data_IF_590852115203
#
_entry.id   IF_590852115203
#
_cell.length_a   1.000
_cell.length_b   1.000
_cell.length_c   1.000
_cell.angle_alpha   90.00
_cell.angle_beta   90.00
_cell.angle_gamma   90.00
#
_symmetry.space_group_name_H-M   'P 1'
#
loop_
_entity.id
_entity.type
_entity.pdbx_description
1 polymer ?
#
# COMPACT_ATOMS: atom_id res chain seq x y z
N UNK A 1 1.05 -25.18 1.08
CA UNK A 1 0.61 -23.92 -0.09
C UNK A 1 -0.98 -23.85 0.52
N UNK A 2 -1.49 -24.60 1.01
CA UNK A 2 -3.12 -23.98 1.11
C UNK A 2 -3.08 -23.13 2.36
N UNK A 3 -2.10 -23.50 3.14
CA UNK A 3 -2.32 -22.15 4.61
C UNK A 3 -1.91 -21.27 4.23
N UNK A 4 -0.83 -20.88 3.26
CA UNK A 4 -0.65 -19.42 2.97
C UNK A 4 -1.05 -18.66 1.70
N UNK A 5 -2.20 -19.56 0.81
CA UNK A 5 -3.20 -18.86 0.30
C UNK A 5 -4.17 -18.49 0.75
N UNK A 6 -5.07 -19.33 1.78
CA UNK A 6 -5.76 -18.75 3.10
C UNK A 6 -5.16 -17.75 3.60
N UNK A 7 -3.97 -17.51 4.29
CA UNK A 7 -3.36 -16.32 4.83
C UNK A 7 -3.18 -14.88 3.88
N UNK A 8 -3.33 -15.21 2.86
CA UNK A 8 -3.45 -14.59 1.53
C UNK A 8 -4.65 -13.90 1.50
N UNK A 9 -5.45 -14.75 1.51
CA UNK A 9 -7.35 -14.23 1.25
C UNK A 9 -7.73 -13.54 3.04
N UNK A 10 -7.24 -13.78 3.83
CA UNK A 10 -7.55 -13.01 5.14
C UNK A 10 -6.67 -11.92 5.39
N UNK A 11 -5.58 -12.18 4.81
CA UNK A 11 -4.95 -10.48 4.54
C UNK A 11 -5.78 -9.48 3.81
N UNK A 12 -6.15 -10.20 2.18
CA UNK A 12 -6.91 -9.51 1.96
C UNK A 12 -7.69 -8.92 1.96
N UNK A 13 -8.91 -9.51 3.13
CA UNK A 13 -9.85 -8.70 3.70
C UNK A 13 -10.10 -8.10 4.69
N UNK A 14 -8.68 -7.99 5.40
CA UNK A 14 -8.06 -6.95 6.32
C UNK A 14 -7.88 -5.66 5.65
N UNK A 15 -6.69 -5.75 4.44
CA UNK A 15 -6.55 -4.59 3.80
C UNK A 15 -7.86 -3.99 3.26
N UNK A 16 -8.54 -4.46 2.59
CA UNK A 16 -10.14 -4.17 2.14
C UNK A 16 -10.52 -3.74 3.42
N UNK A 17 -10.70 -3.61 4.75
CA UNK A 17 -11.39 -3.18 5.46
C UNK A 17 -10.96 -1.67 6.06
N UNK A 18 -9.12 -1.66 6.27
CA UNK A 18 -8.41 -0.61 6.65
C UNK A 18 -8.63 0.27 5.01
N UNK A 19 -8.38 0.10 3.84
CA UNK A 19 -8.96 1.05 2.56
C UNK A 19 -10.09 1.44 3.08
N UNK A 20 -11.61 1.06 2.98
CA UNK A 20 -12.89 1.46 3.69
C UNK A 20 -12.57 2.31 4.75
N UNK A 21 -12.05 1.91 5.94
CA UNK A 21 -11.93 2.93 7.19
C UNK A 21 -11.08 4.40 6.65
N UNK A 22 -10.10 4.47 5.78
CA UNK A 22 -9.18 5.37 5.12
C UNK A 22 -9.93 6.28 4.04
N UNK A 23 -10.90 5.62 3.51
CA UNK A 23 -12.02 6.11 2.98
C UNK A 23 -12.83 7.27 3.59
N UNK A 24 -13.40 6.53 4.34
CA UNK A 24 -14.33 7.33 5.45
C UNK A 24 -13.83 8.59 6.05
N UNK A 25 -12.20 8.15 5.88
CA UNK A 25 -11.78 9.28 6.99
C UNK A 25 -11.54 10.01 5.82
N UNK A 26 -10.91 9.84 5.08
CA UNK A 26 -11.17 11.20 3.47
C UNK A 26 -12.30 11.90 3.45
N UNK A 27 -13.39 10.77 3.38
CA UNK A 27 -14.73 11.96 3.22
C UNK A 27 -14.66 12.65 3.89
N UNK A 28 -14.67 11.98 5.48
CA UNK A 28 -15.33 13.08 6.52
C UNK A 28 -14.05 14.36 6.18
N UNK A 29 -12.46 13.96 6.19
CA UNK A 29 -11.70 15.28 6.25
C UNK A 29 -12.26 16.23 5.29
N UNK A 30 -13.21 15.77 3.93
CA UNK A 30 -13.46 16.90 2.97
C UNK A 30 -14.43 17.34 3.11
N UNK A 31 -15.50 17.26 4.21
CA UNK A 31 -16.11 17.78 4.74
C UNK A 31 -15.71 19.07 5.48
N UNK A 32 -14.63 18.46 6.34
CA UNK A 32 -14.07 19.49 7.17
C UNK A 32 -13.31 21.00 6.20
N UNK A 33 -12.64 20.18 5.24
CA UNK A 33 -11.67 21.15 4.37
C UNK A 33 -13.19 22.78 3.78
N UNK A 34 -14.45 21.47 3.13
CA UNK A 34 -15.34 22.27 3.00
C UNK A 34 -16.12 23.53 3.87
N UNK A 35 -16.04 22.83 4.80
CA UNK A 35 -15.94 23.87 6.12
C UNK A 35 -15.01 25.03 6.12
N UNK A 36 -14.03 24.69 6.30
CA UNK A 36 -12.94 25.51 6.71
C UNK A 36 -12.63 26.96 5.46
N UNK A 37 -13.18 26.63 4.07
CA UNK A 37 -13.30 27.18 3.13
C UNK A 37 -14.41 28.51 3.37
N UNK A 38 -15.44 27.54 3.62
CA UNK A 38 -16.73 28.88 3.62
C UNK A 38 -16.52 29.78 5.08
N UNK A 39 -15.55 28.77 6.43
CA UNK A 39 -14.99 29.76 7.58
C UNK A 39 -14.12 30.64 7.09
N UNK A 40 -13.10 30.81 6.23
CA UNK A 40 -12.58 31.67 5.78
C UNK A 40 -12.95 32.75 4.97
N UNK A 41 -13.95 32.42 3.93
CA UNK A 41 -14.73 33.09 3.23
C UNK A 41 -15.48 34.38 4.19
N UNK A 42 -15.84 33.79 5.11
CA UNK A 42 -16.47 34.79 6.28
C UNK A 42 -15.79 35.27 6.50
N UNK A 43 -14.63 35.21 7.14
CA UNK A 43 -13.18 36.27 7.80
C UNK A 43 -13.31 37.25 6.87
N UNK A 44 -13.25 36.88 4.88
CA UNK A 44 -12.86 37.72 3.84
C UNK A 44 -13.41 38.65 3.99
N UNK A 45 -15.02 38.46 4.32
CA UNK A 45 -16.16 39.32 4.06
C UNK A 45 -16.35 39.96 5.19
N UNK A 46 -15.84 39.67 6.76
CA UNK A 46 -15.89 40.52 7.57
C UNK A 46 -14.32 41.80 7.19
N UNK A 47 -13.64 41.48 7.04
CA UNK A 47 -12.66 41.86 6.97
C UNK A 47 -12.59 43.67 6.05
N UNK A 48 -13.48 43.00 5.09
CA UNK A 48 -13.84 44.28 4.05
C UNK A 48 -14.29 44.71 4.80
N UNK A 49 -15.75 44.40 5.16
CA UNK A 49 -16.58 45.68 6.40
C UNK A 49 -15.82 46.20 7.46
N UNK A 50 -15.14 45.72 7.72
CA UNK A 50 -13.91 46.47 8.49
C UNK A 50 -13.22 47.61 8.07
N UNK A 51 -12.66 47.38 6.45
CA UNK A 51 -12.17 48.35 6.12
C UNK A 51 -13.16 49.08 5.91
N UNK A 52 -14.32 49.27 5.04
CA UNK A 52 -15.34 50.17 5.09
C UNK A 52 -15.56 51.22 6.08
N UNK A 53 -15.47 50.10 7.71
CA UNK A 53 -16.03 51.11 8.70
C UNK A 53 -14.78 52.62 8.97
N UNK A 54 -13.26 51.60 9.05
CA UNK A 54 -12.17 52.13 8.96
C UNK A 54 -12.05 53.68 8.19
N UNK A 55 -12.53 53.52 6.77
CA UNK A 55 -12.51 54.41 5.60
C UNK A 55 -13.80 55.39 6.28
N UNK A 56 -14.19 55.51 7.13
CA UNK A 56 -15.50 56.40 7.36
C UNK A 56 -14.91 57.10 8.39
N UNK A 57 -14.18 56.01 9.20
CA UNK A 57 -13.29 57.02 10.57
C UNK A 57 -12.06 57.82 10.28
N UNK A 58 -11.67 57.33 8.91
CA UNK A 58 -10.79 58.33 8.37
C UNK A 58 -11.28 59.81 7.86
N UNK A 59 -12.80 59.55 7.21
CA UNK A 59 -13.34 60.40 6.48
C UNK A 59 -13.48 61.60 8.22
N UNK A 60 -14.13 60.94 9.05
CA UNK A 60 -14.72 61.49 9.92
C UNK A 60 -13.67 62.44 10.75
N UNK A 61 -12.27 62.04 11.13
CA UNK A 61 -11.11 62.64 11.18
C UNK A 61 -10.66 63.79 10.63
N UNK A 62 -10.50 63.39 8.41
CA UNK A 62 -10.44 64.77 8.12
C UNK A 62 -11.64 65.65 8.27
N UNK A 63 -12.52 65.40 8.78
CA UNK A 63 -13.77 66.47 9.11
C UNK A 63 -13.38 66.97 10.31
N UNK A 64 -12.84 66.48 11.43
CA UNK A 64 -13.19 66.91 12.57
C UNK A 64 -11.60 68.09 12.30
N UNK A 65 -10.72 67.19 11.41
CA UNK A 65 -9.25 68.14 11.49
C UNK A 65 -9.98 69.94 10.74
N UNK A 66 -10.76 69.72 9.76
CA UNK A 66 -11.41 70.76 9.21
C UNK A 66 -12.26 71.44 9.94
N UNK A 67 -13.18 71.28 10.94
CA UNK A 67 -13.59 72.06 11.94
C UNK A 67 -12.61 72.51 12.80
N UNK A 68 -11.77 71.80 13.16
CA UNK A 68 -11.05 72.10 14.45
C UNK A 68 -10.17 73.42 13.44
N UNK A 69 -9.51 73.45 12.03
CA UNK A 69 -8.79 74.30 11.40
C UNK A 69 -9.47 75.92 11.72
N UNK A 70 -11.20 75.50 11.38
CA UNK A 70 -11.90 76.44 10.80
C UNK A 70 -12.60 77.76 12.54
N UNK A 71 -12.33 76.39 13.34
CA UNK A 71 -12.30 77.21 14.71
C UNK A 71 -11.12 77.71 15.33
N UNK A 72 -9.41 77.39 14.64
CA UNK A 72 -8.94 78.16 14.86
C UNK A 72 -8.80 79.52 14.00
N UNK A 73 -8.58 79.58 12.74
CA UNK A 73 -9.27 80.46 12.11
C UNK A 73 -10.12 81.55 12.67
N UNK A 74 -11.23 81.41 13.53
CA UNK A 74 -11.93 82.23 13.90
C UNK A 74 -11.63 82.88 15.43
N UNK A 75 -10.87 81.61 16.40
CA UNK A 75 -9.73 82.70 17.36
C UNK A 75 -9.14 83.15 17.52
N UNK A 76 -8.84 83.08 16.13
CA UNK A 76 -7.49 83.96 15.44
C UNK A 76 -8.29 85.42 14.94
N UNK A 77 -9.16 85.42 14.86
CA UNK A 77 -10.07 86.76 14.45
C UNK A 77 -10.78 87.33 15.33
N UNK A 78 -10.61 86.38 16.57
CA UNK A 78 -11.70 86.84 17.89
C UNK A 78 -10.45 87.54 18.45
N UNK A 79 -9.16 87.82 18.59
CA UNK A 79 -8.26 88.52 18.78
C UNK A 79 -8.00 87.75 20.46
N UNK A 80 -8.06 89.28 21.45
CA UNK A 80 -7.24 88.27 23.24
C UNK A 80 -8.46 87.21 23.28
N UNK A 81 -9.91 87.58 23.00
CA UNK A 81 -10.85 86.77 23.70
C UNK A 81 -10.96 85.72 23.07
N UNK A 82 -10.46 84.97 21.73
CA UNK A 82 -10.14 83.66 21.17
C UNK A 82 -9.22 82.77 21.69
N UNK A 83 -7.70 83.66 22.72
CA UNK A 83 -6.94 82.63 23.06
C UNK A 83 -7.09 81.08 23.96
N UNK A 84 -8.24 80.97 24.57
CA UNK A 84 -8.42 79.51 25.12
C UNK A 84 -9.15 78.97 23.74
N UNK A 85 -9.76 79.44 22.85
CA UNK A 85 -10.83 78.53 21.70
C UNK A 85 -9.29 78.07 21.07
N UNK A 86 -8.66 78.94 20.57
CA UNK A 86 -7.54 78.54 19.84
C UNK A 86 -6.33 77.29 20.38
N UNK A 87 -6.28 77.28 21.34
CA UNK A 87 -5.51 75.86 21.93
C UNK A 87 -6.54 75.20 21.51
N UNK A 88 -7.89 74.94 22.21
CA UNK A 88 -8.66 73.86 21.66
C UNK A 88 -8.65 73.09 20.72
N UNK A 89 -8.51 74.79 19.30
CA UNK A 89 -8.36 73.89 17.95
C UNK A 89 -7.31 73.22 17.86
N UNK A 90 -6.64 74.09 18.42
CA UNK A 90 -5.09 73.16 17.63
C UNK A 90 -5.42 71.76 18.60
N UNK A 91 -5.58 71.43 19.86
CA UNK A 91 -5.32 69.97 20.38
C UNK A 91 -6.37 69.11 19.94
N UNK A 92 -7.84 69.30 19.19
CA UNK A 92 -8.73 68.90 18.60
C UNK A 92 -7.72 68.53 17.10
N UNK A 93 -7.05 69.48 16.69
CA UNK A 93 -6.90 69.12 15.19
C UNK A 93 -5.60 67.93 15.10
N UNK A 94 -4.85 67.93 16.35
CA UNK A 94 -3.46 67.27 16.51
C UNK A 94 -3.94 65.99 16.83
N UNK A 95 -5.31 65.93 17.63
CA UNK A 95 -6.21 64.23 17.67
C UNK A 95 -7.00 63.56 16.92
N UNK A 96 -7.59 64.47 15.97
CA UNK A 96 -8.09 64.23 14.31
C UNK A 96 -6.56 63.96 13.93
N UNK A 97 -5.69 64.55 13.87
CA UNK A 97 -4.29 63.54 12.64
C UNK A 97 -4.01 62.31 13.10
N UNK A 98 -3.86 62.28 14.79
CA UNK A 98 -3.63 60.93 15.44
C UNK A 98 -4.34 59.78 15.12
N UNK A 99 -5.83 60.09 14.84
CA UNK A 99 -6.98 59.22 14.66
C UNK A 99 -6.97 58.90 13.17
N UNK A 100 -6.38 59.78 12.32
CA UNK A 100 -6.46 59.16 10.80
C UNK A 100 -5.06 58.59 10.69
N UNK A 101 -3.82 59.02 11.44
CA UNK A 101 -2.93 57.91 11.44
C UNK A 101 -3.12 56.71 11.51
N UNK A 102 -4.00 56.44 12.90
CA UNK A 102 -4.27 55.11 13.35
C UNK A 102 -4.97 54.21 12.54
N UNK A 103 -5.87 55.22 11.75
CA UNK A 103 -6.99 54.24 11.38
C UNK A 103 -6.19 54.17 10.03
N UNK A 104 -5.55 54.53 8.94
CA UNK A 104 -4.50 54.12 7.81
C UNK A 104 -3.72 52.76 8.73
N UNK A 105 -2.83 52.68 9.53
CA UNK A 105 -2.08 51.64 10.19
C UNK A 105 -3.18 50.71 10.21
N UNK A 106 -4.15 50.61 10.64
CA UNK A 106 -5.29 49.74 11.29
C UNK A 106 -5.75 49.37 9.46
N UNK A 107 -6.03 50.29 8.84
CA UNK A 107 -6.24 49.48 6.96
C UNK A 107 -5.00 48.43 6.45
N UNK A 108 -4.06 49.04 7.02
CA UNK A 108 -3.25 48.12 6.01
C UNK A 108 -2.67 46.96 7.00
N UNK A 109 -2.88 46.93 7.96
CA UNK A 109 -2.97 45.68 9.02
C UNK A 109 -4.25 44.51 8.66
N UNK A 110 -5.29 45.36 8.17
CA UNK A 110 -6.58 44.60 7.80
C UNK A 110 -6.55 43.93 6.57
N UNK A 111 -5.68 44.69 5.89
CA UNK A 111 -5.51 44.27 4.26
C UNK A 111 -4.24 43.50 4.27
N UNK A 112 -2.99 43.04 4.99
CA UNK A 112 -2.49 42.25 5.31
C UNK A 112 -2.70 40.71 5.77
N UNK A 113 -3.68 41.00 6.52
CA UNK A 113 -4.61 40.23 6.98
C UNK A 113 -5.51 39.79 6.28
N UNK A 114 -6.36 40.15 4.72
CA UNK A 114 -6.87 40.07 3.96
C UNK A 114 -6.32 39.40 2.99
N UNK A 115 -4.59 39.65 2.80
CA UNK A 115 -3.84 39.20 1.98
C UNK A 115 -3.66 37.25 2.11
N UNK A 116 -3.33 37.50 3.43
CA UNK A 116 -3.14 36.15 4.44
C UNK A 116 -4.02 34.95 4.23
N UNK A 117 -5.23 35.87 4.52
CA UNK A 117 -6.44 34.75 4.32
C UNK A 117 -6.82 34.24 3.00
N UNK A 118 -6.74 35.05 2.27
CA UNK A 118 -6.60 34.67 0.86
C UNK A 118 -5.53 33.40 0.01
N UNK A 119 -4.30 33.53 0.57
CA UNK A 119 -3.08 32.47 0.59
C UNK A 119 -3.69 31.48 1.36
N UNK A 120 -4.29 31.33 2.76
CA UNK A 120 -5.01 30.24 3.75
C UNK A 120 -5.71 29.76 2.39
N UNK A 121 -6.68 30.02 1.76
CA UNK A 121 -7.96 29.63 1.13
C UNK A 121 -7.08 29.19 -0.22
N UNK A 122 -6.23 29.48 -0.67
CA UNK A 122 -5.75 28.56 -1.93
C UNK A 122 -4.85 27.47 -1.79
N UNK A 123 -4.55 27.50 0.08
CA UNK A 123 -3.80 26.22 0.52
C UNK A 123 -4.62 25.49 0.67
N UNK A 124 -6.25 25.13 0.84
CA UNK A 124 -6.92 24.36 2.11
C UNK A 124 -7.79 23.83 0.82
N UNK A 125 -7.59 24.93 -0.31
CA UNK A 125 -8.47 24.30 -1.61
C UNK A 125 -7.45 23.58 -2.20
N UNK A 126 -5.97 23.49 -2.24
CA UNK A 126 -4.94 22.74 -2.85
C UNK A 126 -5.22 21.08 -1.97
N UNK A 127 -5.22 21.41 -0.38
CA UNK A 127 -5.33 19.90 0.29
C UNK A 127 -6.49 19.44 -0.03
N UNK A 128 -7.60 20.04 -0.11
CA UNK A 128 -8.99 19.58 -0.76
C UNK A 128 -8.89 18.46 -1.70
N UNK A 129 -8.53 19.14 -3.26
CA UNK A 129 -7.69 18.12 -4.31
C UNK A 129 -6.93 17.15 -4.19
N UNK A 130 -5.77 17.41 -3.40
CA UNK A 130 -4.98 15.74 -2.77
C UNK A 130 -5.80 14.98 -2.43
N UNK A 131 -6.93 15.67 -1.22
CA UNK A 131 -7.80 14.54 -0.73
C UNK A 131 -8.72 13.69 -1.40
N UNK A 132 -9.31 14.70 -2.87
CA UNK A 132 -9.70 14.06 -3.55
C UNK A 132 -8.96 12.69 -4.86
N UNK A 133 -7.55 13.44 -4.84
CA UNK A 133 -6.71 11.97 -5.42
C UNK A 133 -6.40 11.04 -4.61
N UNK A 134 -6.34 11.00 -3.18
CA UNK A 134 -6.10 10.16 -2.39
C UNK A 134 -7.30 9.22 -2.35
N UNK A 135 -8.55 9.74 -2.34
CA UNK A 135 -9.92 9.12 -2.47
C UNK A 135 -9.94 8.19 -3.37
N UNK A 136 -9.96 8.67 -4.76
CA UNK A 136 -9.36 7.80 -5.85
C UNK A 136 -8.65 7.23 -5.55
N UNK A 137 -7.26 7.06 -5.36
CA UNK A 137 -6.41 5.82 -5.22
C UNK A 137 -6.87 4.86 -4.14
N UNK A 138 -7.75 5.44 -3.03
CA UNK A 138 -8.14 4.40 -2.37
C UNK A 138 -9.12 3.64 -2.72
N UNK A 139 -10.14 4.37 -3.95
CA UNK A 139 -10.77 3.37 -4.09
C UNK A 139 -10.41 2.12 -5.34
N UNK A 140 -9.18 2.75 -5.69
CA UNK A 140 -8.37 1.44 -7.15
C UNK A 140 -8.01 0.76 -6.21
N UNK A 141 -7.35 0.85 -4.95
CA UNK A 141 -6.55 0.03 -4.16
C UNK A 141 -7.68 -1.12 -3.39
N UNK A 142 -8.60 -0.74 -3.11
CA UNK A 142 -9.91 -1.30 -3.15
C UNK A 142 -10.32 -2.60 -3.69
N UNK A 143 -10.50 -1.71 -5.10
CA UNK A 143 -10.46 -2.70 -5.90
C UNK A 143 -9.74 -3.74 -6.10
N UNK A 144 -8.43 -3.80 -6.40
CA UNK A 144 -6.99 -4.89 -6.53
C UNK A 144 -7.00 -5.40 -4.99
N UNK A 145 -7.31 -4.91 -4.02
CA UNK A 145 -7.34 -5.97 -3.10
C UNK A 145 -8.53 -6.98 -3.11
N UNK A 146 -9.53 -6.21 -3.51
CA UNK A 146 -10.90 -7.59 -3.84
C UNK A 146 -10.43 -8.23 -4.81
N UNK A 147 -9.48 -8.12 -6.32
CA UNK A 147 -9.51 -8.68 -6.86
C UNK A 147 -8.39 -10.14 -6.23
N UNK A 148 -7.18 -9.70 -5.52
CA UNK A 148 -6.81 -10.33 -5.06
C UNK A 148 -7.40 -11.72 -3.93
N UNK A 149 -7.85 -11.31 -3.22
CA UNK A 149 -9.30 -11.69 -2.60
C UNK A 149 -9.46 -13.06 -2.91
N UNK A 150 -10.33 -12.80 -4.50
CA UNK A 150 -11.43 -13.91 -5.35
C UNK A 150 -9.83 -14.70 -5.50
N UNK A 151 -8.83 -14.19 -6.56
CA UNK A 151 -7.69 -14.88 -7.08
C UNK A 151 -7.38 -15.62 -5.69
N UNK A 152 -7.13 -15.48 -4.82
CA UNK A 152 -6.79 -15.95 -3.89
C UNK A 152 -7.46 -17.52 -2.97
N UNK A 153 -9.15 -17.13 -3.48
CA UNK A 153 -9.93 -18.16 -2.97
C UNK A 153 -9.77 -19.14 -4.29
N UNK A 154 -10.05 -19.08 -5.20
CA UNK A 154 -9.70 -19.65 -6.56
C UNK A 154 -8.56 -20.16 -6.44
N UNK A 155 -7.26 -19.66 -6.14
CA UNK A 155 -6.13 -20.46 -6.20
C UNK A 155 -6.39 -21.46 -5.05
N UNK A 156 -7.03 -21.08 -3.71
CA UNK A 156 -7.17 -21.87 -2.77
C UNK A 156 -7.77 -23.52 -2.88
N UNK A 157 -8.71 -23.41 -3.75
CA UNK A 157 -9.51 -24.45 -4.14
C UNK A 157 -8.86 -25.28 -5.40
N UNK A 158 -8.16 -24.66 -5.94
CA UNK A 158 -7.25 -25.51 -7.45
C UNK A 158 -6.36 -26.34 -6.92
N UNK A 159 -5.79 -25.54 -5.84
CA UNK A 159 -4.53 -26.60 -4.41
C UNK A 159 -5.35 -27.34 -4.23
N UNK A 160 -6.53 -27.47 -3.34
CA UNK A 160 -7.17 -28.91 -2.95
C UNK A 160 -7.60 -29.82 -4.35
N UNK A 161 -7.81 -29.56 -5.28
CA UNK A 161 -8.02 -30.40 -6.27
C UNK A 161 -6.20 -31.50 -6.77
N UNK A 162 -5.48 -30.41 -6.78
CA UNK A 162 -4.33 -30.57 -6.99
C UNK A 162 -3.62 -31.61 -5.49
N UNK A 163 -3.83 -31.47 -4.40
CA UNK A 163 -3.57 -32.28 -3.90
C UNK A 163 -4.66 -33.86 -3.49
N UNK A 164 -5.67 -33.32 -3.87
CA UNK A 164 -6.24 -34.54 -3.79
C UNK A 164 -5.74 -35.58 -5.08
N UNK A 165 -5.73 -34.85 -6.23
CA UNK A 165 -4.87 -35.66 -7.56
C UNK A 165 -3.79 -36.32 -7.10
N UNK A 166 -2.86 -35.38 -6.70
CA UNK A 166 -1.45 -36.06 -6.28
C UNK A 166 -1.59 -37.09 -5.40
N UNK A 167 -2.24 -37.17 -4.00
CA UNK A 167 -2.61 -38.37 -3.48
C UNK A 167 -3.21 -39.69 -3.96
N UNK A 168 -3.93 -39.45 -4.89
CA UNK A 168 -4.40 -40.28 -6.26
C UNK A 168 -3.39 -41.05 -6.94
N UNK A 169 -2.52 -40.08 -7.37
CA UNK A 169 -1.57 -40.58 -8.13
C UNK A 169 -0.08 -41.04 -7.36
N UNK A 170 -0.23 -40.87 -6.11
CA UNK A 170 0.45 -41.45 -5.27
C UNK A 170 0.02 -43.17 -4.56
N UNK A 171 -1.42 -42.89 -4.90
CA UNK A 171 -1.68 -44.32 -4.13
C UNK A 171 -1.79 -45.57 -5.50
N UNK A 172 -2.09 -44.76 -7.10
CA UNK A 172 -2.03 -45.71 -8.31
C UNK A 172 -0.35 -46.04 -8.48
N UNK A 173 0.61 -45.54 -8.23
CA UNK A 173 2.08 -45.51 -8.29
C UNK A 173 2.55 -47.14 -7.07
N UNK A 174 1.67 -46.01 -5.87
CA UNK A 174 2.08 -47.63 -4.67
C UNK A 174 1.06 -49.11 -5.31
N UNK A 175 0.33 -48.94 -5.89
CA UNK A 175 -0.48 -50.13 -6.25
C UNK A 175 0.18 -50.77 -7.42
N UNK A 176 0.58 -49.93 -8.38
CA UNK A 176 1.27 -50.15 -9.52
C UNK A 176 2.98 -50.94 -9.16
N UNK A 177 3.90 -50.40 -7.99
CA UNK A 177 4.36 -51.10 -7.72
C UNK A 177 4.17 -52.40 -6.99
N UNK A 178 3.10 -52.70 -6.09
CA UNK A 178 2.33 -53.81 -5.14
C UNK A 178 2.55 -54.85 -6.61
N UNK A 179 1.50 -54.59 -7.67
CA UNK A 179 1.44 -55.57 -8.51
C UNK A 179 2.87 -55.56 -9.75
N UNK A 180 4.02 -54.72 -9.58
CA UNK A 180 5.20 -55.50 -10.25
C UNK A 180 5.68 -56.30 -9.54
N UNK A 181 6.19 -56.15 -8.09
CA UNK A 181 6.23 -57.47 -7.22
C UNK A 181 5.49 -58.32 -6.97
N UNK A 182 3.88 -58.66 -7.47
CA UNK A 182 3.37 -59.78 -7.38
C UNK A 182 3.63 -60.23 -9.28
N UNK A 183 3.87 -59.42 -9.56
CA UNK A 183 4.26 -60.07 -11.29
C UNK A 183 5.22 -60.68 -11.59
N UNK A 184 6.56 -60.23 -10.59
CA UNK A 184 7.81 -60.60 -10.61
C UNK A 184 7.77 -61.87 -9.57
N UNK A 185 6.56 -62.19 -9.11
CA UNK A 185 6.81 -63.42 -8.38
C UNK A 185 6.09 -64.30 -9.09
N UNK A 186 5.09 -64.43 -9.41
CA UNK A 186 4.66 -64.70 -10.53
C UNK A 186 5.75 -65.35 -12.28
N UNK A 187 6.18 -64.46 -12.32
CA UNK A 187 7.39 -64.81 -13.37
C UNK A 187 8.13 -65.54 -12.70
N UNK A 188 8.51 -65.21 -11.63
CA UNK A 188 9.65 -66.40 -11.00
C UNK A 188 9.31 -67.77 -10.46
N UNK A 189 7.89 -67.95 -10.36
CA UNK A 189 6.91 -69.15 -9.93
C UNK A 189 6.92 -70.16 -11.55
N UNK A 190 6.42 -69.03 -12.81
CA UNK A 190 6.55 -70.00 -13.81
C UNK A 190 7.96 -70.32 -14.57
N UNK A 191 8.90 -69.21 -13.89
CA UNK A 191 10.14 -70.37 -14.23
C UNK A 191 10.60 -71.77 -13.26
N UNK A 192 10.31 -71.38 -12.29
CA UNK A 192 10.16 -73.04 -11.43
C UNK A 192 9.55 -73.89 -12.38
N UNK A 193 8.44 -74.02 -12.65
CA UNK A 193 7.53 -74.16 -13.41
C UNK A 193 7.73 -75.04 -14.97
N UNK A 194 8.39 -74.25 -15.39
CA UNK A 194 9.01 -74.60 -16.81
C UNK A 194 10.06 -75.62 -16.42
N UNK A 195 11.59 -75.19 -15.27
CA UNK A 195 12.39 -75.80 -15.23
C UNK A 195 12.36 -76.96 -14.93
N UNK A 196 11.04 -77.65 -13.71
CA UNK A 196 10.38 -78.42 -13.23
C UNK A 196 9.58 -79.69 -14.92
N UNK A 197 9.14 -78.63 -15.28
CA UNK A 197 8.47 -79.37 -16.54
C UNK A 197 9.30 -80.05 -17.51
N UNK A 198 10.66 -79.36 -17.87
CA UNK A 198 11.51 -79.82 -18.69
C UNK A 198 12.60 -81.28 -18.17
N UNK A 199 13.08 -80.69 -16.51
CA UNK A 199 13.19 -81.83 -15.43
C UNK A 199 12.42 -83.73 -15.97
N UNK A 200 10.96 -83.49 -15.90
CA UNK A 200 9.70 -84.64 -15.92
C UNK A 200 10.09 -85.09 -17.21
N UNK A 201 10.03 -83.94 -18.43
CA UNK A 201 10.17 -84.34 -19.78
C UNK A 201 11.66 -85.12 -20.16
N UNK A 202 12.56 -84.81 -19.36
CA UNK A 202 13.87 -85.76 -19.53
C UNK A 202 14.04 -87.30 -19.22
N UNK A 203 13.10 -87.27 -17.99
CA UNK A 203 12.82 -88.94 -17.19
C UNK A 203 12.15 -90.03 -18.69
N UNK A 204 11.23 -89.25 -19.35
CA UNK A 204 11.18 -89.79 -20.55
C UNK A 204 12.20 -90.56 -21.86
N UNK A 205 12.32 -91.48 -21.56
CA UNK A 205 13.55 -92.28 -23.13
C UNK A 205 12.85 -92.47 -23.72
N UNK A 206 12.95 -92.00 -24.82
CA UNK A 206 12.15 -91.70 -26.19
C UNK A 206 12.84 -93.45 -26.83
N UNK A 207 12.44 -94.62 -27.23
CA UNK A 207 12.86 -95.51 -27.43
C UNK A 207 13.33 -95.55 -29.40
N UNK A 208 14.94 -95.21 -29.32
CA UNK A 208 15.87 -95.88 -30.76
C UNK A 208 16.02 -94.73 -31.22
N UNK A 209 17.03 -94.38 -31.85
CA UNK A 209 17.30 -93.93 -32.92
C UNK A 209 18.79 -92.83 -32.93
N UNK A 210 19.99 -93.16 -32.67
CA UNK A 210 21.15 -92.63 -32.28
C UNK A 210 21.14 -91.77 -32.91
N UNK A 211 21.45 -90.06 -32.56
CA UNK A 211 22.71 -89.37 -33.26
C UNK A 211 23.17 -88.55 -31.57
N UNK A 212 24.06 -88.47 -31.20
CA UNK A 212 24.64 -87.13 -30.66
C UNK A 212 24.22 -86.88 -29.82
N UNK A 213 24.38 -87.01 -28.38
CA UNK A 213 24.82 -85.80 -26.95
C UNK A 213 24.28 -84.73 -27.46
N UNK A 214 23.12 -83.93 -27.59
CA UNK A 214 22.95 -82.84 -26.68
C UNK A 214 21.29 -82.68 -26.52
N UNK A 215 21.63 -82.79 -25.05
CA UNK A 215 20.97 -82.75 -24.26
C UNK A 215 21.00 -81.14 -23.89
N UNK A 216 20.10 -80.18 -24.34
CA UNK A 216 20.56 -78.79 -24.79
C UNK A 216 20.20 -78.65 -22.56
N UNK A 217 21.23 -78.47 -22.18
CA UNK A 217 21.15 -77.87 -20.50
C UNK A 217 20.84 -76.27 -20.87
N UNK A 218 19.28 -75.95 -20.50
CA UNK A 218 19.19 -74.79 -19.56
C UNK A 218 20.59 -74.36 -19.24
N UNK A 219 21.36 -73.82 -19.41
CA UNK A 219 22.80 -73.12 -18.96
C UNK A 219 21.84 -72.04 -18.18
N UNK A 220 21.90 -71.70 -17.18
CA UNK A 220 21.66 -70.59 -16.30
C UNK A 220 23.05 -69.80 -16.72
N UNK A 221 23.27 -69.21 -18.01
CA UNK A 221 24.45 -68.02 -17.73
C UNK A 221 23.35 -66.52 -18.26
N UNK A 222 22.63 -66.57 -16.74
CA UNK A 222 22.74 -65.15 -16.55
C UNK A 222 24.85 -65.14 -15.63
N UNK A 223 25.25 -64.94 -16.82
CA UNK A 223 26.17 -63.75 -16.63
C UNK A 223 25.46 -62.68 -16.07
N UNK A 224 25.91 -61.58 -14.68
CA UNK A 224 25.39 -60.38 -14.63
C UNK A 224 25.27 -59.56 -15.66
N UNK A 225 24.05 -59.66 -16.14
CA UNK A 225 23.77 -58.40 -17.00
C UNK A 225 23.16 -57.18 -15.75
N UNK A 226 24.32 -56.18 -15.07
CA UNK A 226 23.75 -55.79 -14.84
C UNK A 226 22.85 -54.72 -15.65
N UNK A 227 21.59 -55.18 -15.46
CA UNK A 227 20.64 -54.24 -15.90
C UNK A 227 20.77 -52.76 -15.05
N UNK A 228 21.59 -51.86 -15.65
CA UNK A 228 21.33 -50.43 -15.45
C UNK A 228 19.84 -50.23 -13.99
N UNK A 229 20.17 -50.20 -13.07
CA UNK A 229 18.99 -49.69 -12.17
C UNK A 229 18.71 -48.04 -12.74
N UNK A 230 17.92 -47.97 -13.08
CA UNK A 230 17.60 -46.72 -13.17
C UNK A 230 17.77 -45.78 -12.17
N UNK A 231 18.47 -45.17 -12.41
CA UNK A 231 19.38 -43.85 -11.04
C UNK A 231 18.50 -43.36 -10.59
N UNK A 232 18.43 -44.10 -9.61
CA UNK A 232 17.40 -43.15 -8.48
C UNK A 232 17.76 -41.60 -8.93
N UNK A 233 17.07 -40.80 -9.58
CA UNK A 233 17.03 -39.56 -9.44
C UNK A 233 16.94 -38.84 -8.41
N UNK A 234 17.71 -38.31 -8.18
CA UNK A 234 18.48 -37.77 -6.90
C UNK A 234 17.21 -36.61 -6.30
N UNK A 235 16.77 -36.68 -5.08
CA UNK A 235 15.99 -35.68 -4.79
C UNK A 235 16.69 -34.83 -4.61
N UNK A 236 15.68 -33.62 -5.13
CA UNK A 236 16.46 -31.97 -4.80
C UNK A 236 17.60 -32.04 -3.54
N UNK A 237 19.07 -32.06 -3.99
CA UNK A 237 19.89 -31.79 -3.00
C UNK A 237 19.32 -30.62 -2.24
N UNK A 238 19.50 -30.60 -1.28
CA UNK A 238 19.45 -29.09 -0.25
C UNK A 238 20.24 -28.71 -0.09
N UNK A 239 19.95 -27.59 -0.05
CA UNK A 239 21.53 -26.52 -0.50
C UNK A 239 21.36 -26.77 0.86
N UNK A 240 22.35 -26.89 1.65
CA UNK A 240 23.04 -26.61 3.20
C UNK A 240 24.10 -25.17 2.20
N UNK A 241 22.84 -23.96 2.74
CA UNK A 241 23.61 -22.69 2.70
C UNK A 241 24.67 -23.12 4.30
N UNK A 242 25.90 -23.36 3.89
CA UNK A 242 26.64 -22.70 5.22
C UNK A 242 26.28 -21.39 5.04
N UNK A 243 26.47 -21.15 6.44
CA UNK A 243 26.05 -19.57 6.98
C UNK A 243 27.71 -19.29 7.03
N UNK A 244 28.08 -18.83 5.80
CA UNK A 244 29.44 -17.83 5.65
C UNK A 244 28.45 -16.45 6.41
N UNK A 245 28.76 -15.92 7.44
CA UNK A 245 28.17 -14.74 7.72
C UNK A 245 29.34 -13.73 7.50
N UNK A 246 28.77 -12.63 6.18
CA UNK A 246 29.53 -11.78 5.73
C UNK A 246 29.39 -11.28 6.89
N UNK A 247 30.30 -10.78 8.03
CA UNK A 247 30.33 -9.41 8.23
C UNK A 247 30.75 -8.06 7.59
N UNK A 248 29.57 -7.27 7.31
CA UNK A 248 29.38 -6.35 7.30
C UNK A 248 30.02 -5.64 8.39
N UNK A 249 31.32 -4.79 8.26
CA UNK A 249 31.70 -3.89 8.98
C UNK A 249 31.14 -2.66 8.82
N UNK A 250 30.80 -2.20 9.79
CA UNK A 250 30.04 -0.72 10.11
C UNK A 250 31.39 0.19 9.36
N UNK A 251 31.49 0.73 8.31
CA UNK A 251 31.86 1.70 7.72
C UNK A 251 30.89 3.28 8.83
N UNK A 252 32.01 3.11 9.81
CA UNK A 252 31.97 4.40 11.10
C UNK A 252 32.56 5.23 10.29
N UNK A 253 31.92 6.28 9.13
CA UNK A 253 32.07 7.43 8.64
C UNK A 253 31.20 7.95 7.89
N UNK A 254 29.99 8.78 8.36
CA UNK A 254 29.25 9.77 7.00
C UNK A 254 27.90 10.09 7.85
N UNK A 255 27.81 10.29 9.12
CA UNK A 255 26.70 11.73 9.35
C UNK A 255 26.79 12.36 10.49
N UNK A 256 27.69 13.12 9.55
CA UNK A 256 27.67 14.45 10.74
C UNK A 256 27.02 15.70 9.08
N UNK A 257 26.42 16.80 9.18
CA UNK A 257 25.57 17.60 8.81
C UNK A 257 24.17 17.19 7.74
N UNK A 258 23.69 17.28 8.42
CA UNK A 258 22.69 17.66 7.74
C UNK A 258 21.17 17.70 8.27
#
# INVERSE_FOLDING_TARGET
PTTSVKSTADGAERADQAVSTARANAESSSKVVVETVSAMDQIAGSSERITSIIKVIDDIAFETNLLALNAGVEAARAGDAGRGFAVVASEVRALAQRSSDAAREINDLIANSANQVRRGVTLVDKTGEALKEIAHSESEIAGLVSDIAVASRQQSANLVEINSAVTQLDQSTQQNAARLEETTAASEGLTKDAVALVATVSHFKVGGGGVGDQVVAFRSDRGASAGSAPARSAGPALVKRSGAAVAIKPDATGWEDF
#
